data_IF_393191591527
#
_entry.id   IF_393191591527
#
_cell.length_a   1.000
_cell.length_b   1.000
_cell.length_c   1.000
_cell.angle_alpha   90.00
_cell.angle_beta   90.00
_cell.angle_gamma   90.00
#
_symmetry.space_group_name_H-M   'P 1'
#
loop_
_entity.id
_entity.type
_entity.pdbx_description
1 polymer ?
#
# COMPACT_ATOMS: atom_id res chain seq x y z
N UNK A 1 13.22 6.48 8.48
CA UNK A 1 13.20 6.66 7.03
C UNK A 1 13.54 4.91 7.05
N UNK A 2 12.14 4.54 6.71
CA UNK A 2 12.08 2.90 6.26
C UNK A 2 11.70 2.62 5.48
N UNK A 3 12.50 3.35 4.14
CA UNK A 3 12.68 3.05 2.77
C UNK A 3 12.94 1.52 2.74
N UNK A 4 12.19 0.09 2.07
CA UNK A 4 12.95 -0.42 1.40
C UNK A 4 12.68 -0.44 0.09
N UNK A 5 13.35 -1.25 -0.95
CA UNK A 5 13.48 -1.38 -1.96
C UNK A 5 12.39 -2.51 -2.22
N UNK A 6 11.65 -2.60 -4.00
CA UNK A 6 10.53 -3.38 -3.87
C UNK A 6 9.74 -4.10 -3.13
N UNK A 7 8.89 -3.19 -2.26
CA UNK A 7 8.05 -3.61 -1.26
C UNK A 7 8.33 -4.09 0.06
N UNK A 8 10.18 -4.60 0.30
CA UNK A 8 10.89 -4.52 1.73
C UNK A 8 10.32 -3.26 2.74
N UNK A 9 9.84 -3.81 3.82
CA UNK A 9 10.00 -2.46 4.99
C UNK A 9 11.07 -2.62 5.44
N UNK A 10 12.02 -1.61 5.43
CA UNK A 10 13.43 -1.45 6.54
C UNK A 10 13.00 -0.99 7.38
N UNK A 11 12.74 -1.48 8.52
CA UNK A 11 12.38 -0.81 9.75
C UNK A 11 11.96 -1.65 10.64
N UNK A 12 11.43 -1.07 11.91
CA UNK A 12 10.77 -1.86 13.46
C UNK A 12 9.86 -2.85 12.60
N UNK A 13 10.03 -4.28 12.26
CA UNK A 13 9.44 -5.56 12.02
C UNK A 13 8.17 -5.37 12.67
N UNK A 14 6.94 -5.55 11.85
CA UNK A 14 5.43 -5.38 12.60
C UNK A 14 4.54 -6.06 11.07
N UNK A 15 3.34 -6.41 11.75
CA UNK A 15 2.35 -7.29 11.16
C UNK A 15 1.96 -6.07 10.18
N UNK A 16 1.55 -6.46 9.28
CA UNK A 16 0.83 -5.83 7.86
C UNK A 16 -0.30 -6.26 8.24
N UNK A 17 -1.84 -5.39 8.67
CA UNK A 17 -3.00 -5.82 9.49
C UNK A 17 -3.98 -6.06 7.67
N UNK A 18 -3.59 -4.75 7.00
CA UNK A 18 -4.72 -4.32 6.13
C UNK A 18 -4.00 -4.16 4.93
N UNK A 19 -4.60 -4.08 3.66
CA UNK A 19 -4.21 -3.43 2.65
C UNK A 19 -4.96 -3.40 1.71
N UNK A 20 -5.25 -2.39 0.79
CA UNK A 20 -6.68 -1.58 0.31
C UNK A 20 -6.31 -0.67 -0.63
N UNK A 21 -6.49 -1.08 -2.01
CA UNK A 21 -6.47 -1.10 -3.37
C UNK A 21 -7.43 0.50 -3.72
N UNK A 22 -7.15 1.75 -4.32
CA UNK A 22 -7.78 3.07 -4.61
C UNK A 22 -8.76 2.52 -5.46
N UNK A 23 -9.83 2.76 -5.35
CA UNK A 23 -10.88 2.12 -5.99
C UNK A 23 -10.82 2.81 -7.44
N UNK A 24 -10.38 4.06 -7.40
CA UNK A 24 -10.03 4.94 -8.87
C UNK A 24 -8.96 4.03 -9.91
N UNK A 25 -7.92 4.00 -8.61
CA UNK A 25 -6.72 3.72 -9.65
C UNK A 25 -5.82 2.18 -8.81
N UNK A 26 -5.86 1.07 -9.57
CA UNK A 26 -5.54 0.26 -9.00
C UNK A 26 -4.44 -0.46 -9.13
N UNK A 27 -3.18 0.44 -9.61
CA UNK A 27 -1.61 0.26 -8.96
C UNK A 27 -1.50 1.48 -7.88
N UNK A 28 -2.42 2.22 -7.39
CA UNK A 28 -2.22 2.44 -6.28
C UNK A 28 -2.77 2.14 -4.97
N UNK A 29 -2.19 1.83 -3.70
CA UNK A 29 -3.12 1.10 -3.06
C UNK A 29 -2.24 1.22 -1.02
N UNK A 30 -2.80 1.04 -0.25
CA UNK A 30 -2.21 1.29 1.21
C UNK A 30 -2.15 0.29 2.16
N UNK A 31 -1.02 0.54 2.72
CA UNK A 31 -0.74 -0.55 3.64
C UNK A 31 -1.26 -0.07 5.32
N UNK A 32 -1.75 -1.10 5.86
CA UNK A 32 -2.02 -0.28 7.93
C UNK A 32 -0.97 -1.63 8.90
N UNK A 33 -0.24 -0.55 9.21
CA UNK A 33 0.99 -1.59 10.05
C UNK A 33 0.60 -1.65 10.98
N UNK A 34 1.25 -2.70 11.88
CA UNK A 34 1.18 -2.84 13.63
C UNK A 34 1.68 -2.03 14.40
N UNK A 35 2.31 -1.17 13.84
CA UNK A 35 2.92 -0.06 14.75
C UNK A 35 1.87 1.46 14.43
N UNK A 36 0.98 1.01 14.39
CA UNK A 36 -0.08 2.10 14.07
C UNK A 36 0.41 3.10 12.45
N UNK A 37 1.08 2.92 11.87
CA UNK A 37 1.35 3.26 10.58
C UNK A 37 0.70 2.87 9.10
N UNK A 38 0.60 3.96 8.53
CA UNK A 38 0.00 3.67 7.12
C UNK A 38 1.03 3.67 5.78
N UNK A 39 1.18 3.27 5.09
CA UNK A 39 2.17 3.58 3.54
C UNK A 39 1.34 3.30 2.26
N UNK A 40 1.68 4.18 1.61
CA UNK A 40 0.67 4.17 0.03
C UNK A 40 2.07 4.41 -0.57
N UNK A 41 1.96 2.77 -1.67
CA UNK A 41 2.74 2.34 -2.59
C UNK A 41 2.15 2.77 -4.09
N UNK A 42 2.46 2.77 -4.77
CA UNK A 42 2.80 2.07 -6.27
C UNK A 42 3.40 1.14 -6.61
N UNK A 43 2.31 0.63 -7.82
CA UNK A 43 2.90 -0.66 -8.43
C UNK A 43 3.06 -0.70 -9.97
N UNK A 44 4.45 -0.88 -10.21
CA UNK A 44 5.44 -0.39 -11.11
C UNK A 44 5.59 -1.62 -12.16
N UNK A 45 4.82 -1.84 -13.41
CA UNK A 45 5.21 -2.75 -14.36
C UNK A 45 6.20 -3.29 -14.63
N UNK A 46 6.58 -4.43 -14.71
CA UNK A 46 7.87 -4.62 -15.58
C UNK A 46 7.67 -4.78 -17.06
N UNK A 47 8.69 -4.51 -18.11
CA UNK A 47 8.40 -4.31 -19.75
C UNK A 47 7.34 -5.13 -20.23
N UNK A 48 7.82 -6.64 -19.60
CA UNK A 48 6.96 -8.39 -20.36
C UNK A 48 6.73 -8.23 -18.44
N UNK A 49 5.18 -9.01 -19.06
CA UNK A 49 4.39 -9.45 -17.77
C UNK A 49 4.96 -11.31 -17.95
N UNK A 50 5.25 -11.60 -19.09
CA UNK A 50 5.45 -12.85 -19.04
C UNK A 50 6.61 -13.23 -20.12
N UNK A 51 7.52 -14.04 -19.13
CA UNK A 51 8.58 -14.42 -20.21
C UNK A 51 8.41 -16.33 -20.38
N UNK A 52 9.05 -16.77 -21.22
CA UNK A 52 9.08 -18.35 -21.55
C UNK A 52 10.60 -19.05 -21.19
N UNK A 53 10.16 -19.87 -20.21
CA UNK A 53 11.65 -20.63 -19.81
C UNK A 53 12.30 -21.11 -20.78
N UNK A 54 12.99 -21.90 -20.21
CA UNK A 54 13.98 -22.92 -21.35
C UNK A 54 13.50 -24.17 -21.32
N UNK A 55 12.34 -24.30 -20.80
CA UNK A 55 11.36 -25.28 -21.09
C UNK A 55 10.19 -24.91 -21.78
N UNK A 56 9.78 -24.11 -22.43
CA UNK A 56 9.07 -23.49 -23.11
C UNK A 56 7.29 -23.27 -22.12
N UNK A 57 7.76 -23.38 -20.90
CA UNK A 57 6.38 -22.56 -19.96
C UNK A 57 6.75 -21.39 -19.64
N UNK A 58 5.42 -20.33 -19.62
CA UNK A 58 5.02 -19.36 -19.98
C UNK A 58 5.05 -18.95 -17.84
N UNK A 59 6.40 -17.87 -18.00
CA UNK A 59 6.50 -17.71 -16.35
C UNK A 59 6.15 -15.89 -16.14
N UNK A 60 5.64 -15.41 -15.10
CA UNK A 60 4.71 -14.19 -14.58
C UNK A 60 6.93 -13.69 -13.80
N UNK A 61 6.56 -12.51 -14.33
CA UNK A 61 7.70 -11.53 -14.00
C UNK A 61 6.79 -10.76 -13.25
N UNK A 62 7.68 -10.39 -11.93
CA UNK A 62 7.44 -9.92 -11.29
C UNK A 62 7.78 -8.17 -11.26
N UNK A 63 6.64 -7.46 -11.04
CA UNK A 63 6.98 -5.45 -10.84
C UNK A 63 7.55 -4.97 -9.60
N UNK A 64 7.66 -3.46 -9.66
CA UNK A 64 8.36 -3.36 -8.57
C UNK A 64 7.23 -2.66 -7.99
N UNK A 65 7.66 -2.22 -6.26
CA UNK A 65 6.82 -1.47 -5.66
C UNK A 65 7.59 -0.69 -5.11
N UNK A 66 7.35 0.58 -4.99
CA UNK A 66 7.71 2.19 -4.60
C UNK A 66 6.67 2.31 -3.61
N UNK A 67 7.38 3.03 -2.67
CA UNK A 67 6.76 3.90 -1.69
C UNK A 67 6.34 5.35 -1.89
N UNK A 68 4.96 5.81 -2.09
CA UNK A 68 4.99 7.32 -2.36
C UNK A 68 5.29 7.92 -0.69
N UNK A 69 4.34 7.17 0.37
CA UNK A 69 4.24 7.93 1.62
C UNK A 69 4.29 7.41 2.39
N UNK A 70 4.55 7.60 3.76
CA UNK A 70 4.40 6.80 4.84
C UNK A 70 3.78 7.93 6.11
N UNK A 71 2.93 7.30 7.31
CA UNK A 71 2.78 8.27 7.96
C UNK A 71 2.18 7.33 9.22
N UNK A 72 2.70 8.01 10.20
CA UNK A 72 2.07 7.55 11.89
C UNK A 72 0.78 7.78 12.27
N UNK A 73 -0.31 7.25 12.33
CA UNK A 73 -1.74 7.69 12.93
C UNK A 73 -2.05 7.28 14.46
N UNK A 74 -1.07 6.11 14.64
CA UNK A 74 -1.41 6.03 16.14
C UNK A 74 -0.43 4.94 16.91
N UNK A 75 -0.62 4.51 18.11
CA UNK A 75 0.54 3.79 18.66
C UNK A 75 -0.06 2.77 18.54
N UNK A 76 -1.29 1.99 18.26
CA UNK A 76 -1.67 0.79 18.09
C UNK A 76 -1.66 0.31 17.11
N UNK A 77 -1.68 -1.23 16.55
CA UNK A 77 -2.21 -1.47 15.27
C UNK A 77 -3.19 -0.56 14.26
N UNK A 78 -3.30 0.09 13.03
CA UNK A 78 -4.08 0.42 12.08
C UNK A 78 -5.27 -1.04 11.34
N UNK A 79 -5.62 -1.51 12.18
CA UNK A 79 -6.10 -3.31 11.29
C UNK A 79 -7.69 -2.97 10.32
N UNK A 80 -8.16 -1.54 10.63
CA UNK A 80 -9.19 -1.67 9.18
C UNK A 80 -8.84 -0.03 8.80
N UNK A 81 -9.18 -0.28 7.30
CA UNK A 81 -9.28 0.70 6.15
C UNK A 81 -10.22 0.29 5.32
N UNK A 82 -10.76 1.67 4.82
CA UNK A 82 -11.60 1.73 3.84
C UNK A 82 -11.51 2.78 2.86
N UNK A 83 -10.99 2.97 1.50
CA UNK A 83 -11.18 3.70 0.67
C UNK A 83 -12.82 4.36 -0.13
N UNK A 84 -13.17 5.67 0.18
CA UNK A 84 -14.65 6.17 -0.32
C UNK A 84 -14.60 6.03 -1.75
N UNK A 85 -15.81 5.17 -2.52
CA UNK A 85 -15.64 5.19 -4.23
C UNK A 85 -15.79 6.31 -5.05
N UNK A 86 -16.37 7.07 -4.40
CA UNK A 86 -16.69 8.32 -5.45
C UNK A 86 -15.92 9.69 -5.33
N UNK A 87 -14.73 9.69 -4.07
CA UNK A 87 -14.28 10.80 -3.99
C UNK A 87 -13.19 9.90 -3.52
N UNK A 88 -12.05 10.74 -4.90
CA UNK A 88 -10.38 10.36 -4.62
C UNK A 88 -9.70 11.42 -3.52
N UNK A 89 -9.43 10.01 -2.47
CA UNK A 89 -8.11 10.64 -1.56
C UNK A 89 -9.09 10.24 -0.37
N UNK A 90 -10.25 10.08 -0.25
CA UNK A 90 -11.23 10.08 0.79
C UNK A 90 -11.35 9.17 1.49
N UNK A 91 -10.60 8.19 2.61
CA UNK A 91 -11.00 7.46 3.45
C UNK A 91 -11.18 7.46 5.00
N UNK A 92 -11.67 6.45 5.39
CA UNK A 92 -11.84 5.96 7.23
C UNK A 92 -11.09 4.98 7.15
N UNK A 93 -9.93 4.85 8.47
CA UNK A 93 -9.34 4.05 8.83
C UNK A 93 -10.37 3.77 10.57
N UNK A 94 -9.45 2.75 11.07
CA UNK A 94 -10.27 2.13 12.57
C UNK A 94 -8.05 1.75 12.99
N UNK A 95 -7.99 2.19 14.64
CA UNK A 95 -7.10 1.44 14.98
C UNK A 95 -7.48 0.97 16.29
N UNK A 96 -6.81 0.24 17.07
CA UNK A 96 -7.20 -0.53 18.40
C UNK A 96 -6.79 0.58 19.64
N UNK A 97 -6.89 1.74 19.41
CA UNK A 97 -6.44 2.75 20.56
C UNK A 97 -8.09 3.33 20.43
N UNK A 98 -9.07 2.52 20.10
CA UNK A 98 -10.54 2.90 20.22
C UNK A 98 -10.67 4.33 19.66
N UNK A 99 -10.14 4.47 18.04
CA UNK A 99 -10.37 5.45 17.41
C UNK A 99 -10.59 5.12 15.92
N UNK A 100 -11.69 6.26 15.40
CA UNK A 100 -11.72 6.17 14.07
C UNK A 100 -11.06 7.30 13.09
N UNK A 101 -10.56 7.09 11.86
CA UNK A 101 -10.04 8.04 11.89
C UNK A 101 -10.67 8.56 9.94
N UNK A 102 -10.91 10.25 9.86
CA UNK A 102 -11.21 10.24 8.41
C UNK A 102 -9.99 10.80 7.80
N UNK A 103 -9.33 10.27 6.76
CA UNK A 103 -8.15 10.37 5.84
C UNK A 103 -8.24 11.14 4.91
N UNK A 104 -7.41 12.16 4.42
CA UNK A 104 -7.79 12.88 3.10
C UNK A 104 -5.75 12.78 2.44
N UNK A 105 -5.93 11.61 1.41
CA UNK A 105 -4.50 11.68 0.73
C UNK A 105 -5.03 12.72 -0.62
N UNK A 106 -3.76 13.82 -0.53
CA UNK A 106 -3.70 14.14 -1.70
C UNK A 106 -3.00 14.27 -2.43
N UNK A 107 -2.99 14.35 -3.64
CA UNK A 107 -1.75 14.15 -5.28
C UNK A 107 -1.79 13.11 -5.83
N UNK A 108 -3.16 12.39 -5.66
CA UNK A 108 -3.37 10.98 -5.95
C UNK A 108 -3.56 11.05 -7.84
N UNK A 109 -3.82 11.96 -7.87
CA UNK A 109 -3.74 12.55 -9.63
C UNK A 109 -2.67 12.44 -10.27
N UNK A 110 -1.61 12.50 -9.60
CA UNK A 110 -0.29 12.76 -10.11
C UNK A 110 0.27 11.31 -10.40
N UNK A 111 0.11 10.37 -10.35
CA UNK A 111 0.97 9.14 -10.33
C UNK A 111 -0.28 8.28 -11.20
#
# INVERSE_FOLDING_TARGET
RSVGTNGVISGPKATVWVVRHLPQNRDLFLTGGGTGSIRLWQYEYPDRRVIDDSDGNKLGVAGALNMLSAATLSSQPVHCFDWHPDKLGLAVCGAFDQSVRVLITTKLNTF
#
